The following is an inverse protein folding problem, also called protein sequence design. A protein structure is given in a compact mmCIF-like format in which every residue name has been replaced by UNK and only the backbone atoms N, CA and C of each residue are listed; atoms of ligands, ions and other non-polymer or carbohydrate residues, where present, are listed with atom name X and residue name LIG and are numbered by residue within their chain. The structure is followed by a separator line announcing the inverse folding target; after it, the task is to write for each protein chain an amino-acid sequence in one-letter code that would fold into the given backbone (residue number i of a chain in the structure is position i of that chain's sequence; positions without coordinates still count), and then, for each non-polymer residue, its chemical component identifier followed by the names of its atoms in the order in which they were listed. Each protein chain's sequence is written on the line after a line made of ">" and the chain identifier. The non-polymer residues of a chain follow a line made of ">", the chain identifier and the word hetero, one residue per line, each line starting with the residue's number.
data_IF_679847752732
#
_entry.id   IF_679847752732
#
_cell.length_a   1.000
_cell.length_b   1.000
_cell.length_c   1.000
_cell.angle_alpha   90.00
_cell.angle_beta   90.00
_cell.angle_gamma   90.00
#
_symmetry.space_group_name_H-M   'P 1'
#
loop_
_entity.id
_entity.type
_entity.pdbx_description
1 polymer ?
#
# COMPACT_ATOMS: atom_id res chain seq x y z
N UNK A 1 7.33 5.12 24.75
CA UNK A 1 7.59 6.31 23.64
C UNK A 1 9.27 5.91 24.51
N UNK A 2 10.15 4.92 24.70
CA UNK A 2 10.93 5.02 24.89
C UNK A 2 12.28 6.13 24.68
N UNK A 3 11.66 6.88 23.22
CA UNK A 3 12.92 7.28 22.15
C UNK A 3 12.84 8.84 22.19
N UNK A 4 11.89 9.23 23.44
CA UNK A 4 11.74 11.17 22.99
C UNK A 4 10.67 11.11 21.52
N UNK A 5 10.15 10.07 20.80
CA UNK A 5 9.30 10.40 19.59
C UNK A 5 8.08 10.95 20.16
N UNK A 6 7.39 11.81 19.97
CA UNK A 6 5.55 12.67 19.97
C UNK A 6 4.46 11.08 19.32
N UNK A 7 4.12 10.43 19.93
CA UNK A 7 2.94 9.20 19.51
C UNK A 7 1.65 9.85 19.94
N UNK A 8 1.02 9.90 18.85
CA UNK A 8 -0.52 10.61 19.05
C UNK A 8 -1.59 8.97 18.72
N UNK A 9 -2.20 8.93 19.32
CA UNK A 9 -3.36 7.83 18.84
C UNK A 9 -4.50 8.03 18.36
N UNK A 10 -4.55 7.85 16.82
CA UNK A 10 -5.58 8.29 16.10
C UNK A 10 -6.13 7.16 15.41
N UNK A 11 -7.46 7.19 14.99
CA UNK A 11 -8.23 6.27 14.34
C UNK A 11 -8.06 7.07 12.83
N UNK A 12 -7.52 6.01 12.14
CA UNK A 12 -7.19 6.25 10.91
C UNK A 12 -8.40 6.15 9.79
N UNK A 13 -9.61 6.03 10.46
CA UNK A 13 -10.97 5.28 9.76
C UNK A 13 -11.73 6.67 10.26
N UNK A 14 -11.09 7.85 11.20
CA UNK A 14 -11.85 8.84 11.06
C UNK A 14 -10.65 10.28 10.16
N UNK A 15 -11.37 11.45 10.26
CA UNK A 15 -10.89 12.51 9.94
C UNK A 15 -9.65 12.52 10.32
N UNK A 16 -8.77 13.04 9.98
CA UNK A 16 -7.50 13.68 10.81
C UNK A 16 -7.08 15.32 10.76
N UNK A 17 -8.72 15.40 11.05
CA UNK A 17 -8.68 17.11 11.42
C UNK A 17 -8.18 17.33 12.46
N UNK A 18 -7.32 17.09 13.37
CA UNK A 18 -6.45 17.53 14.34
C UNK A 18 -5.53 17.77 13.59
N UNK A 19 -4.80 17.58 12.31
CA UNK A 19 -3.67 18.03 11.84
C UNK A 19 -4.29 19.09 10.66
N UNK A 20 -3.31 20.27 10.64
CA UNK A 20 -3.44 21.10 9.87
C UNK A 20 -3.27 20.81 8.52
N UNK A 21 -3.53 21.47 7.43
CA UNK A 21 -3.18 21.45 6.01
C UNK A 21 -1.39 21.67 5.55
N UNK A 22 -1.21 21.17 5.07
CA UNK A 22 0.37 21.08 4.88
C UNK A 22 1.09 21.27 5.90
N UNK A 23 0.98 20.64 6.72
CA UNK A 23 2.05 20.95 8.14
C UNK A 23 3.07 19.71 8.03
N UNK A 24 2.77 18.66 7.36
CA UNK A 24 4.21 17.73 7.24
C UNK A 24 4.42 17.87 5.28
N UNK A 25 6.12 17.25 5.60
CA UNK A 25 6.54 17.26 3.97
C UNK A 25 6.33 16.42 3.11
N UNK A 26 6.20 15.30 4.44
CA UNK A 26 6.41 13.72 4.28
C UNK A 26 4.88 12.98 5.05
N UNK A 27 4.05 12.23 4.81
CA UNK A 27 3.20 11.38 5.25
C UNK A 27 3.46 10.11 4.92
N UNK A 28 3.77 9.41 5.77
CA UNK A 28 4.49 7.74 5.39
C UNK A 28 2.99 6.99 5.82
N UNK A 29 2.21 6.03 5.33
CA UNK A 29 1.48 4.87 4.93
C UNK A 29 2.28 3.45 5.14
N UNK A 30 2.78 2.83 6.13
CA UNK A 30 3.53 1.45 6.23
C UNK A 30 2.30 0.24 6.15
N UNK A 31 2.31 -0.12 5.52
CA UNK A 31 0.36 -1.26 5.17
C UNK A 31 -0.36 -1.14 5.72
N UNK A 32 -0.87 -0.15 5.79
CA UNK A 32 -2.00 0.53 6.42
C UNK A 32 -3.26 0.85 5.63
N UNK A 33 -2.53 1.56 4.11
CA UNK A 33 -3.62 1.62 3.35
C UNK A 33 -4.55 0.44 3.11
N UNK A 34 -4.32 -0.80 2.66
CA UNK A 34 -5.45 -2.20 2.53
C UNK A 34 -6.11 -2.36 3.74
N UNK A 35 -5.88 -2.09 4.87
CA UNK A 35 -6.53 -2.48 6.54
C UNK A 35 -7.62 -1.28 6.75
N UNK A 36 -7.66 -0.06 6.05
CA UNK A 36 -8.72 0.87 6.59
C UNK A 36 -9.75 0.95 5.79
N UNK A 37 -11.07 0.74 6.40
CA UNK A 37 -12.15 1.36 5.64
C UNK A 37 -12.56 1.85 4.31
N UNK A 38 -11.76 3.09 4.19
CA UNK A 38 -12.04 3.88 3.09
C UNK A 38 -10.52 4.49 2.67
N UNK A 39 -9.76 3.67 2.56
CA UNK A 39 -8.38 4.07 1.77
C UNK A 39 -8.61 5.37 0.53
N UNK A 40 -9.67 5.23 -0.09
CA UNK A 40 -9.44 6.67 -0.87
C UNK A 40 -9.36 7.93 -0.06
N UNK A 41 -10.47 7.94 0.73
CA UNK A 41 -10.70 9.05 2.14
C UNK A 41 -8.94 9.49 2.88
N UNK A 42 -8.23 8.09 3.10
CA UNK A 42 -7.37 7.86 4.08
C UNK A 42 -6.25 8.79 2.78
N UNK A 43 -6.19 8.71 1.67
CA UNK A 43 -5.14 9.16 0.91
C UNK A 43 -5.33 10.29 0.78
N UNK A 44 -6.52 10.68 0.74
CA UNK A 44 -6.80 12.24 0.35
C UNK A 44 -6.45 12.90 1.46
N UNK A 45 -6.75 12.68 3.04
CA UNK A 45 -6.30 13.09 4.13
C UNK A 45 -5.17 13.43 4.35
N UNK A 46 -3.98 11.86 3.75
CA UNK A 46 -2.26 12.37 3.65
C UNK A 46 -2.08 13.00 2.80
N UNK A 47 -2.69 13.65 1.77
CA UNK A 47 -2.37 14.95 0.86
C UNK A 47 -2.66 15.69 1.29
N UNK A 48 -3.69 16.27 2.32
CA UNK A 48 -4.06 17.22 2.98
C UNK A 48 -2.95 18.00 3.97
N UNK A 49 -2.84 17.12 4.90
CA UNK A 49 -1.85 17.11 6.20
C UNK A 49 -0.11 17.22 5.30
N UNK A 50 0.23 16.74 4.40
CA UNK A 50 1.22 16.65 3.49
C UNK A 50 1.22 16.48 2.14
N UNK A 51 2.25 17.51 1.83
CA UNK A 51 3.33 17.67 0.61
C UNK A 51 2.97 16.48 -0.42
N UNK A 52 3.57 15.05 0.47
CA UNK A 52 4.29 14.13 -0.29
C UNK A 52 3.48 12.93 0.60
N UNK A 53 3.24 11.54 0.22
CA UNK A 53 2.92 10.94 0.33
C UNK A 53 3.93 9.41 0.31
N UNK A 54 4.20 8.63 1.03
CA UNK A 54 5.01 7.02 0.94
C UNK A 54 4.07 6.48 1.23
N UNK A 55 3.89 5.24 0.55
CA UNK A 55 3.31 4.01 1.03
C UNK A 55 3.65 2.99 0.73
N UNK A 56 3.70 1.69 1.61
CA UNK A 56 3.65 0.71 1.38
C UNK A 56 2.76 -0.07 0.84
N UNK A 57 2.01 -0.59 -0.37
CA UNK A 57 1.59 -1.38 -0.87
C UNK A 57 1.91 -3.13 -1.62
N UNK A 58 0.85 -3.89 -0.64
CA UNK A 58 0.97 -5.12 -0.94
C UNK A 58 -0.09 -5.37 -2.43
N UNK A 59 1.28 -6.22 -3.19
CA UNK A 59 0.33 -6.78 -4.50
C UNK A 59 0.03 -8.42 -4.46
N UNK A 60 -1.47 -8.34 -4.52
CA UNK A 60 -2.05 -9.08 -4.66
C UNK A 60 -2.55 -9.73 -6.45
N UNK A 61 -1.71 -9.15 -7.33
CA UNK A 61 -1.18 -8.91 -8.83
C UNK A 61 -0.22 -9.89 -9.02
N UNK A 62 0.75 -10.24 -7.87
CA UNK A 62 1.76 -11.48 -8.03
C UNK A 62 1.44 -12.57 -8.52
N UNK A 63 2.59 -13.38 -9.19
CA UNK A 63 2.60 -14.54 -9.91
C UNK A 63 1.65 -15.62 -9.07
N UNK A 64 2.88 -15.50 -7.83
CA UNK A 64 2.14 -16.47 -6.64
C UNK A 64 0.75 -16.37 -6.36
N UNK A 65 0.47 -15.61 -6.56
CA UNK A 65 -1.13 -15.04 -6.28
C UNK A 65 -2.48 -15.53 -7.33
N UNK A 66 -1.75 -15.29 -8.44
CA UNK A 66 -2.40 -15.51 -9.54
C UNK A 66 -2.52 -17.23 -10.02
N UNK A 67 -1.37 -17.75 -9.65
CA UNK A 67 -1.33 -19.02 -9.50
C UNK A 67 -1.93 -20.09 -8.49
N UNK A 68 -2.26 -19.75 -7.33
CA UNK A 68 -2.94 -19.97 -6.61
C UNK A 68 -4.42 -19.86 -6.96
N UNK A 69 -4.83 -18.42 -7.26
CA UNK A 69 -6.00 -18.18 -7.80
C UNK A 69 -6.88 -19.59 -8.50
N UNK A 70 -5.99 -19.49 -9.81
CA UNK A 70 -5.80 -20.00 -10.96
C UNK A 70 -6.33 -21.77 -10.80
N UNK A 71 -5.82 -22.38 -9.30
CA UNK A 71 -6.07 -23.42 -8.73
C UNK A 71 -6.83 -23.68 -7.88
N UNK A 72 -8.05 -22.47 -7.59
CA UNK A 72 -9.51 -22.25 -6.79
C UNK A 72 -8.66 -22.34 -5.15
N UNK A 73 -7.53 -21.50 -5.00
CA UNK A 73 -6.94 -21.45 -3.82
C UNK A 73 -6.91 -19.81 -3.21
N UNK A 74 -7.76 -19.30 -2.15
CA UNK A 74 -7.23 -17.93 -1.88
C UNK A 74 -5.60 -18.15 -1.55
N UNK A 75 -5.14 -17.24 -1.91
CA UNK A 75 -3.58 -16.52 -2.00
C UNK A 75 -3.17 -16.89 -0.45
N UNK A 76 -2.11 -17.62 -0.17
CA UNK A 76 -1.00 -17.21 0.96
C UNK A 76 0.06 -17.00 0.66
N UNK A 77 0.82 -16.15 0.53
CA UNK A 77 2.12 -15.53 0.39
C UNK A 77 2.94 -15.21 1.31
N UNK A 78 4.50 -15.15 1.37
CA UNK A 78 5.07 -14.28 1.95
C UNK A 78 4.99 -12.79 2.57
N UNK A 79 4.11 -12.26 2.12
CA UNK A 79 3.69 -10.81 2.11
C UNK A 79 2.66 -10.92 2.94
N UNK A 80 1.73 -12.07 3.08
CA UNK A 80 0.79 -11.92 3.43
C UNK A 80 0.32 -13.56 4.04
N UNK A 81 0.89 -14.09 5.18
CA UNK A 81 1.59 -15.49 5.68
C UNK A 81 0.14 -16.12 5.99
N UNK A 82 -1.29 -15.91 6.25
CA UNK A 82 -2.24 -16.48 6.92
C UNK A 82 -2.87 -16.41 5.90
N UNK A 83 -3.95 -17.53 6.47
CA UNK A 83 -5.12 -18.18 5.46
C UNK A 83 -6.58 -16.98 5.67
N UNK A 84 -6.82 -17.11 4.44
CA UNK A 84 -7.98 -15.74 4.21
C UNK A 84 -9.28 -15.67 5.56
N UNK A 85 -9.34 -16.67 6.38
CA UNK A 85 -10.25 -16.58 7.83
C UNK A 85 -10.03 -16.39 9.13
N UNK A 86 -8.35 -15.66 8.49
CA UNK A 86 -7.53 -15.47 9.73
C UNK A 86 -7.12 -13.88 9.70
N UNK A 87 -7.30 -13.30 8.43
CA UNK A 87 -7.32 -12.05 7.80
C UNK A 87 -8.41 -11.30 8.52
N UNK A 88 -8.21 -9.73 9.08
CA UNK A 88 -9.13 -9.29 9.04
C UNK A 88 -9.77 -8.30 8.26
N UNK A 89 -10.03 -7.09 8.38
CA UNK A 89 -10.01 -6.28 7.51
C UNK A 89 -9.14 -5.52 5.93
N UNK A 90 -8.79 -6.75 4.64
CA UNK A 90 -8.13 -6.52 4.09
C UNK A 90 -9.01 -5.80 2.98
N UNK A 91 -8.02 -4.87 1.88
CA UNK A 91 -8.38 -4.64 0.65
C UNK A 91 -7.43 -5.40 -0.43
N UNK A 92 -7.48 -6.72 -1.10
CA UNK A 92 -6.44 -7.08 -1.92
C UNK A 92 -6.87 -5.95 -3.03
N UNK A 93 -5.71 -6.12 -3.66
CA UNK A 93 -5.42 -4.68 -4.79
C UNK A 93 -4.13 -5.24 -5.66
N UNK A 94 -4.00 -4.71 -6.94
CA UNK A 94 -2.84 -4.71 -7.98
C UNK A 94 -2.63 -3.76 -7.56
N UNK A 95 -1.01 -3.57 -8.40
CA UNK A 95 -0.04 -2.11 -8.41
C UNK A 95 -1.01 -1.37 -9.52
N UNK A 96 -1.77 -2.11 -10.47
CA UNK A 96 -2.53 -1.28 -11.72
C UNK A 96 -4.05 -0.78 -10.96
N UNK A 97 -4.44 -1.58 -10.25
CA UNK A 97 -5.33 -0.74 -9.07
C UNK A 97 -5.41 -0.01 -8.46
N UNK A 98 -4.16 0.07 -8.00
CA UNK A 98 -3.78 0.97 -6.95
C UNK A 98 -3.24 2.56 -7.93
N UNK A 99 -2.71 2.39 -9.21
CA UNK A 99 -2.74 3.57 -10.30
C UNK A 99 -3.76 4.16 -10.93
N UNK A 100 -5.25 2.97 -11.00
CA UNK A 100 -5.94 3.63 -11.17
C UNK A 100 -6.93 4.43 -9.95
N UNK A 101 -6.73 4.11 -9.02
CA UNK A 101 -7.18 5.09 -7.81
C UNK A 101 -6.90 6.11 -7.55
N UNK A 102 -5.30 6.46 -7.72
CA UNK A 102 -4.57 7.46 -7.99
C UNK A 102 -4.99 8.22 -9.34
N UNK A 103 -5.72 7.56 -10.26
CA UNK A 103 -5.72 8.74 -11.57
C UNK A 103 -6.95 8.98 -11.36
N UNK A 104 -8.16 7.77 -10.66
CA UNK A 104 -9.42 9.04 -10.55
C UNK A 104 -9.68 9.80 -9.65
N UNK A 105 -8.88 9.72 -8.39
CA UNK A 105 -8.48 10.94 -7.10
C UNK A 105 -7.80 12.05 -7.73
N UNK A 106 -6.72 11.91 -9.13
CA UNK A 106 -6.15 13.40 -9.17
C UNK A 106 -4.87 13.50 -8.56
N UNK A 107 -4.47 11.87 -8.32
CA UNK A 107 -2.88 11.78 -7.30
C UNK A 107 -1.89 11.44 -8.10
N UNK A 108 -0.98 12.02 -8.60
CA UNK A 108 0.14 11.99 -9.42
C UNK A 108 1.36 11.03 -8.85
N UNK A 109 1.70 10.11 -9.09
CA UNK A 109 2.70 9.06 -8.63
C UNK A 109 3.78 9.67 -8.87
N UNK A 110 4.54 9.60 -8.35
CA UNK A 110 6.20 10.30 -8.57
C UNK A 110 6.81 9.22 -8.93
N UNK A 111 6.70 8.55 -8.16
CA UNK A 111 7.98 7.13 -7.91
C UNK A 111 6.98 6.02 -7.23
N UNK A 112 7.51 4.95 -8.27
CA UNK A 112 7.43 3.74 -7.74
C UNK A 112 8.73 2.76 -7.89
N UNK A 113 8.80 2.29 -6.48
CA UNK A 113 9.75 1.10 -6.23
C UNK A 113 8.81 -0.16 -6.02
N UNK A 114 9.26 -1.22 -7.02
CA UNK A 114 8.95 -2.17 -6.86
C UNK A 114 9.56 -3.27 -5.93
N UNK A 115 9.17 -4.18 -5.05
CA UNK A 115 9.72 -4.63 -3.99
C UNK A 115 9.61 -6.50 -4.15
N UNK A 116 10.65 -7.01 -5.11
CA UNK A 116 10.57 -8.52 -5.21
C UNK A 116 11.01 -8.85 -3.55
N UNK A 117 10.67 -10.23 -2.81
CA UNK A 117 11.31 -10.84 -2.04
C UNK A 117 12.58 -11.07 -2.00
N UNK A 118 13.50 -11.15 -1.27
CA UNK A 118 14.85 -12.29 -1.35
C UNK A 118 14.60 -13.99 -1.44
N UNK A 119 15.40 -14.32 -2.47
CA UNK A 119 15.12 -15.67 -2.91
C UNK A 119 14.08 -16.27 -4.33
N UNK A 120 13.66 -14.72 -4.55
CA UNK A 120 12.64 -14.91 -5.59
C UNK A 120 13.67 -14.99 -7.33
N UNK A 121 13.28 -15.96 -7.69
CA UNK A 121 14.50 -16.56 -8.91
C UNK A 121 14.05 -15.08 -10.13
N UNK A 122 12.58 -14.94 -10.01
CA UNK A 122 12.05 -14.27 -11.25
C UNK A 122 12.26 -12.79 -10.80
N UNK A 123 13.39 -12.39 -9.45
CA UNK A 123 13.14 -10.72 -9.41
C UNK A 123 13.75 -9.85 -10.32
N UNK A 124 14.30 -10.81 -11.24
CA UNK A 124 15.02 -9.71 -12.42
C UNK A 124 13.85 -9.49 -13.32
N UNK A 125 13.00 -10.09 -13.11
CA UNK A 125 11.89 -9.23 -14.24
C UNK A 125 11.54 -8.41 -13.39
N UNK A 126 11.59 -8.17 -11.97
CA UNK A 126 10.46 -6.98 -11.51
C UNK A 126 10.58 -5.76 -12.37
N UNK A 127 11.18 -5.00 -12.60
CA UNK A 127 11.10 -3.92 -13.35
C UNK A 127 11.07 -3.48 -14.14
N UNK A 128 10.85 -5.21 -15.28
CA UNK A 128 9.93 -5.27 -16.72
C UNK A 128 8.22 -5.08 -16.44
N UNK A 129 8.40 -6.25 -15.20
CA UNK A 129 6.52 -6.17 -15.32
C UNK A 129 6.39 -6.51 -13.45
N UNK A 130 6.81 -4.87 -13.14
CA UNK A 130 5.98 -4.73 -11.53
C UNK A 130 4.85 -5.63 -10.65
N UNK A 131 3.99 -5.48 -11.69
CA UNK A 131 2.95 -5.70 -11.39
C UNK A 131 2.22 -7.35 -11.34
N UNK A 132 3.29 -8.02 -11.80
CA UNK A 132 3.47 -9.58 -12.13
C UNK A 132 4.73 -10.15 -11.22
N UNK A 133 5.87 -9.37 -10.75
CA UNK A 133 6.89 -9.94 -10.22
C UNK A 133 7.13 -9.15 -9.08
N UNK A 134 6.58 -8.21 -8.69
CA UNK A 134 6.74 -7.82 -7.21
C UNK A 134 5.78 -8.13 -6.40
N UNK A 135 5.93 -8.44 -5.09
CA UNK A 135 5.27 -8.48 -3.43
C UNK A 135 4.60 -7.22 -3.53
N UNK A 136 5.90 -6.37 -2.82
CA UNK A 136 5.39 -4.98 -2.87
C UNK A 136 5.80 -4.03 -3.72
N UNK A 137 4.96 -3.01 -3.31
CA UNK A 137 5.31 -1.79 -3.54
C UNK A 137 4.99 -0.73 -3.24
N UNK A 138 6.16 0.69 -2.81
CA UNK A 138 6.40 1.40 -2.68
C UNK A 138 5.98 2.80 -3.60
N UNK A 139 5.35 3.88 -3.12
CA UNK A 139 4.74 4.52 -4.09
C UNK A 139 5.05 5.76 -3.24
N UNK A 140 5.56 7.06 -3.69
CA UNK A 140 5.75 8.28 -3.68
C UNK A 140 4.76 8.94 -4.92
N UNK A 141 3.83 9.82 -3.56
CA UNK A 141 2.55 10.29 -4.60
C UNK A 141 2.69 11.76 -3.93
N UNK A 142 2.26 12.42 -4.71
CA UNK A 142 1.52 13.72 -4.37
C UNK A 142 0.37 13.91 -4.98
N UNK A 143 -0.55 15.14 -5.07
CA UNK A 143 -1.54 16.11 -5.27
C UNK A 143 -1.22 17.04 -6.44
#
# INVERSE_FOLDING_TARGET
>A
VQRGVPVIEADLNKDLSEFPDHSFDYVILSRTLQTVTYPDRLLNEMLRIGTHGIISFMNFGQLEARLQLLFGNMPVTKSLPVKWYETENIHPGTLGDFRDLCKDHGIRIIKEIPISQEGDFLRFFTPLWPNLFASNCIFVISK
#
